data_IF_786321184346
#
_entry.id   IF_786321184346
#
_cell.length_a   1.000
_cell.length_b   1.000
_cell.length_c   1.000
_cell.angle_alpha   90.00
_cell.angle_beta   90.00
_cell.angle_gamma   90.00
#
_symmetry.space_group_name_H-M   'P 1'
#
loop_
_entity.id
_entity.type
_entity.pdbx_description
1 polymer ?
#
# COMPACT_ATOMS: atom_id res chain seq x y z
N UNK A 1 -8.22 -4.61 42.88
CA UNK A 1 -8.81 -5.51 41.35
C UNK A 1 -9.39 -4.60 40.46
N UNK A 2 -8.75 -3.31 40.45
CA UNK A 2 -8.91 -1.87 39.29
C UNK A 2 -8.05 -1.71 38.18
N UNK A 3 -6.89 -2.09 38.09
CA UNK A 3 -5.98 -1.95 37.45
C UNK A 3 -6.37 -2.62 35.49
N UNK A 4 -6.83 -4.08 35.77
CA UNK A 4 -6.81 -5.19 35.06
C UNK A 4 -7.44 -4.33 33.61
N UNK A 5 -8.71 -3.54 34.02
CA UNK A 5 -9.24 -2.60 32.88
C UNK A 5 -8.71 -2.49 31.66
N UNK A 6 -7.76 -1.26 32.36
CA UNK A 6 -6.99 0.17 31.78
C UNK A 6 -5.68 -1.05 30.81
N UNK A 7 -5.11 -1.42 31.55
CA UNK A 7 -4.25 -2.32 30.45
C UNK A 7 -4.79 -2.96 29.51
N UNK A 8 -5.96 -3.53 29.81
CA UNK A 8 -6.93 -4.18 28.49
C UNK A 8 -7.12 -3.09 27.50
N UNK A 9 -7.45 -2.35 27.53
CA UNK A 9 -8.12 -0.91 26.96
C UNK A 9 -6.80 -0.47 26.02
N UNK A 10 -6.05 0.05 26.76
CA UNK A 10 -4.60 -0.08 26.19
C UNK A 10 -4.16 -0.94 24.99
N UNK A 11 -4.45 -2.33 25.30
CA UNK A 11 -4.04 -3.52 24.58
C UNK A 11 -5.27 -3.71 23.31
N UNK A 12 -5.88 -3.15 23.73
CA UNK A 12 -7.14 -2.86 22.56
C UNK A 12 -7.00 -1.93 21.50
N UNK A 13 -6.32 -0.47 22.04
CA UNK A 13 -6.45 0.69 21.78
C UNK A 13 -5.16 0.16 20.41
N UNK A 14 -3.63 -0.08 21.38
CA UNK A 14 -2.74 -0.33 19.91
C UNK A 14 -3.02 -1.24 19.30
N UNK A 15 -3.80 -2.36 19.44
CA UNK A 15 -4.04 -3.53 18.64
C UNK A 15 -4.76 -2.87 17.01
N UNK A 16 -5.83 -2.33 18.18
CA UNK A 16 -6.44 -1.41 16.75
C UNK A 16 -5.67 -0.70 15.82
N UNK A 17 -5.33 0.02 16.54
CA UNK A 17 -3.94 1.35 15.78
C UNK A 17 -3.18 0.11 14.62
N UNK A 18 -2.41 -0.73 15.15
CA UNK A 18 -1.68 -1.57 14.45
C UNK A 18 -2.18 -2.09 13.16
N UNK A 19 -3.80 -2.97 13.47
CA UNK A 19 -4.50 -3.38 12.56
C UNK A 19 -4.72 -2.57 11.42
N UNK A 20 -5.44 -1.20 11.83
CA UNK A 20 -5.63 0.29 10.96
C UNK A 20 -4.63 0.16 10.32
N UNK A 21 -3.15 0.13 10.63
CA UNK A 21 -2.10 0.59 10.03
C UNK A 21 -2.06 -0.42 8.79
N UNK A 22 -1.36 -1.67 9.27
CA UNK A 22 -1.56 -2.57 8.52
C UNK A 22 -2.95 -2.67 7.38
N UNK A 23 -3.78 -2.78 7.63
CA UNK A 23 -4.96 -2.63 6.46
C UNK A 23 -4.67 -1.52 5.39
N UNK A 24 -4.46 -0.38 6.14
CA UNK A 24 -4.19 0.91 5.32
C UNK A 24 -2.85 0.49 3.71
N UNK A 25 -1.85 0.01 4.46
CA UNK A 25 -1.09 -0.69 3.49
C UNK A 25 -1.39 -1.57 2.39
N UNK A 26 -2.41 -2.26 2.93
CA UNK A 26 -2.47 -3.70 1.89
C UNK A 26 -3.80 -3.33 0.36
N UNK A 27 -4.06 -1.95 0.61
CA UNK A 27 -4.94 -1.71 -0.33
C UNK A 27 -4.55 -1.59 -1.47
N UNK A 28 -5.43 -2.44 -2.79
CA UNK A 28 -4.95 -2.08 -4.41
C UNK A 28 -5.29 -1.00 -4.62
N UNK A 29 -4.30 -0.16 -5.66
CA UNK A 29 -3.88 0.71 -6.81
C UNK A 29 -4.56 0.16 -7.79
N UNK A 30 -3.58 -0.65 -8.12
CA UNK A 30 -3.96 -1.34 -9.32
C UNK A 30 -2.84 -2.41 -9.58
N UNK A 31 -3.33 -3.60 -10.75
CA UNK A 31 -2.71 -4.98 -10.97
C UNK A 31 -3.00 -5.58 -11.91
N UNK A 32 -1.98 -6.10 -12.53
CA UNK A 32 -1.84 -6.43 -14.04
C UNK A 32 -1.38 -7.65 -14.26
N UNK A 33 -1.53 -8.59 -15.75
CA UNK A 33 -1.13 -9.59 -15.82
C UNK A 33 -0.47 -9.61 -17.12
N UNK A 34 0.26 -10.72 -17.36
CA UNK A 34 0.58 -10.66 -18.80
C UNK A 34 -0.19 -11.51 -18.97
N UNK A 35 -0.83 -11.92 -21.09
CA UNK A 35 -1.50 -12.38 -21.75
C UNK A 35 -0.82 -13.76 -21.64
N UNK A 36 0.47 -14.19 -21.79
CA UNK A 36 1.15 -15.77 -21.54
C UNK A 36 0.69 -15.92 -20.57
N UNK A 37 0.66 -17.73 -20.77
CA UNK A 37 0.42 -18.18 -19.54
C UNK A 37 1.34 -19.28 -19.37
N UNK A 38 1.90 -19.97 -18.60
CA UNK A 38 2.67 -20.83 -17.88
C UNK A 38 1.38 -22.00 -17.76
N UNK A 39 1.85 -23.19 -18.21
CA UNK A 39 1.14 -24.80 -17.57
C UNK A 39 1.72 -25.01 -16.20
N UNK A 40 0.82 -25.65 -15.38
CA UNK A 40 0.79 -26.36 -14.55
C UNK A 40 1.93 -27.13 -14.16
N UNK A 41 2.90 -27.55 -12.80
CA UNK A 41 4.02 -28.52 -13.23
C UNK A 41 5.25 -28.26 -14.00
N UNK A 42 5.43 -27.30 -14.51
CA UNK A 42 6.36 -26.61 -15.67
C UNK A 42 7.75 -26.27 -14.58
N UNK A 43 9.29 -26.15 -14.60
CA UNK A 43 9.89 -25.55 -13.74
C UNK A 43 9.79 -23.78 -13.98
N UNK A 44 8.80 -23.59 -15.00
CA UNK A 44 8.57 -21.85 -14.89
C UNK A 44 7.74 -21.86 -13.64
N UNK A 45 6.39 -22.53 -13.03
CA UNK A 45 6.16 -22.31 -11.81
C UNK A 45 6.75 -22.24 -10.94
N UNK A 46 7.82 -23.61 -10.78
CA UNK A 46 8.28 -23.46 -9.66
C UNK A 46 9.47 -22.65 -9.39
N UNK A 47 10.19 -21.97 -10.62
CA UNK A 47 10.68 -21.01 -10.37
C UNK A 47 9.76 -19.22 -9.57
N UNK A 48 8.65 -19.14 -9.95
CA UNK A 48 7.53 -18.20 -9.61
C UNK A 48 7.70 -18.17 -8.44
N UNK A 49 7.29 -19.53 -8.10
CA UNK A 49 7.36 -19.55 -6.47
C UNK A 49 8.59 -19.68 -6.25
N UNK A 50 9.68 -19.86 -6.20
CA UNK A 50 10.97 -19.85 -5.70
C UNK A 50 11.63 -18.40 -5.80
N UNK A 51 11.08 -17.48 -6.74
CA UNK A 51 11.09 -15.82 -7.07
C UNK A 51 10.31 -15.16 -5.88
N UNK A 52 9.00 -15.38 -5.55
CA UNK A 52 8.36 -15.00 -4.38
C UNK A 52 8.74 -15.12 -3.27
N UNK A 53 9.31 -16.20 -2.67
CA UNK A 53 9.80 -16.37 -1.60
C UNK A 53 10.95 -15.71 -0.99
N UNK A 54 11.93 -15.25 -2.47
CA UNK A 54 12.98 -14.84 -2.55
C UNK A 54 12.67 -13.25 -1.88
N UNK A 55 11.83 -12.64 -2.78
CA UNK A 55 11.37 -11.43 -2.68
C UNK A 55 10.85 -11.16 -0.83
N UNK A 56 9.56 -11.87 -0.48
CA UNK A 56 9.06 -12.09 0.44
C UNK A 56 10.56 -12.14 1.75
N UNK A 57 11.02 -13.21 1.84
CA UNK A 57 12.31 -13.25 2.53
C UNK A 57 12.93 -11.71 2.39
N UNK A 58 13.62 -11.51 1.51
CA UNK A 58 14.90 -9.96 1.15
C UNK A 58 13.49 -8.95 1.78
N UNK A 59 12.84 -8.93 1.66
CA UNK A 59 11.70 -7.88 2.44
C UNK A 59 11.82 -7.40 3.88
N UNK A 60 11.52 -9.02 4.83
CA UNK A 60 12.74 -8.35 5.87
C UNK A 60 14.02 -7.78 6.24
N UNK A 61 14.53 -7.40 5.37
CA UNK A 61 15.70 -6.60 5.51
C UNK A 61 15.84 -5.85 4.64
N UNK A 62 15.02 -5.36 3.75
CA UNK A 62 15.31 -4.20 2.55
C UNK A 62 14.15 -4.16 2.59
N UNK A 63 14.03 -2.81 1.87
CA UNK A 63 13.20 -1.98 1.26
C UNK A 63 12.96 -1.91 -0.17
N UNK A 64 14.08 -2.79 -0.88
CA UNK A 64 14.05 -2.78 -2.19
C UNK A 64 14.80 -4.19 -2.67
N UNK A 65 14.76 -5.41 -3.44
CA UNK A 65 15.48 -6.14 -4.07
C UNK A 65 14.84 -6.52 -5.28
N UNK A 66 15.73 -6.52 -6.48
CA UNK A 66 15.78 -7.59 -7.31
C UNK A 66 16.24 -8.66 -6.95
N UNK A 67 15.50 -9.87 -7.48
CA UNK A 67 15.71 -11.37 -8.20
C UNK A 67 15.53 -11.78 -9.25
N UNK A 68 15.85 -13.03 -9.34
CA UNK A 68 16.24 -13.79 -10.55
C UNK A 68 16.24 -15.47 -10.31
N UNK A 69 15.19 -15.89 -10.92
CA UNK A 69 15.03 -17.23 -10.25
C UNK A 69 15.11 -18.45 -12.10
N UNK A 70 15.35 -19.42 -11.87
CA UNK A 70 15.70 -20.13 -13.32
C UNK A 70 16.83 -19.55 -13.81
N UNK A 71 17.88 -20.45 -14.73
CA UNK A 71 18.74 -19.56 -15.82
C UNK A 71 18.80 -20.36 -17.37
N UNK A 72 17.58 -20.92 -17.83
CA UNK A 72 17.00 -21.38 -19.09
C UNK A 72 16.00 -20.20 -19.64
N UNK A 73 16.31 -19.79 -20.97
CA UNK A 73 15.12 -18.83 -21.52
C UNK A 73 13.82 -18.98 -21.38
N UNK A 74 13.30 -20.57 -21.18
CA UNK A 74 12.20 -20.85 -21.25
C UNK A 74 11.95 -21.17 -19.77
N UNK A 75 12.70 -21.16 -18.53
CA UNK A 75 12.13 -21.05 -17.03
C UNK A 75 12.54 -19.49 -16.27
N UNK A 76 13.53 -19.09 -16.85
CA UNK A 76 13.66 -18.15 -16.21
C UNK A 76 12.82 -16.72 -15.53
N UNK A 77 12.94 -16.23 -14.54
CA UNK A 77 11.89 -15.87 -14.25
C UNK A 77 12.59 -14.00 -13.24
N UNK A 78 12.19 -12.93 -13.66
CA UNK A 78 12.56 -11.39 -13.32
C UNK A 78 11.67 -10.94 -12.20
N UNK A 79 11.95 -10.55 -11.08
CA UNK A 79 11.36 -10.06 -10.34
C UNK A 79 12.58 -8.82 -9.52
N UNK A 80 10.88 -7.84 -8.91
CA UNK A 80 11.50 -7.48 -8.06
C UNK A 80 10.61 -7.11 -6.95
N UNK A 81 10.50 -6.04 -5.79
CA UNK A 81 9.77 -5.19 -4.90
C UNK A 81 10.21 -4.01 -4.57
N UNK A 82 9.61 -2.89 -4.32
CA UNK A 82 9.83 -2.22 -3.45
C UNK A 82 8.52 -1.77 -2.60
N UNK A 83 8.98 -1.43 -1.37
CA UNK A 83 8.16 -0.54 -0.05
C UNK A 83 7.96 1.05 -0.36
N UNK A 84 7.21 1.56 0.18
CA UNK A 84 6.69 2.50 -0.54
C UNK A 84 7.96 3.09 0.76
N UNK A 85 9.70 4.47 0.31
CA UNK A 85 9.91 5.28 1.48
C UNK A 85 10.38 4.57 2.73
N UNK A 86 10.45 5.06 3.59
CA UNK A 86 11.46 4.04 4.55
C UNK A 86 10.38 3.25 5.47
N UNK A 87 9.27 2.29 5.07
CA UNK A 87 8.89 1.90 5.70
C UNK A 87 10.13 0.67 6.63
N UNK A 88 9.49 0.29 7.60
CA UNK A 88 10.10 -0.48 8.57
C UNK A 88 10.35 -1.89 7.96
N UNK A 89 10.89 -2.88 7.87
CA UNK A 89 11.35 -4.00 7.54
C UNK A 89 9.90 -5.06 7.99
N UNK A 90 9.66 -4.69 8.77
CA UNK A 90 8.12 -5.45 9.45
C UNK A 90 7.02 -5.31 8.38
N UNK A 91 6.87 -4.14 8.34
CA UNK A 91 5.66 -3.63 7.57
C UNK A 91 5.79 -3.89 6.29
N UNK A 92 7.24 -3.71 5.40
CA UNK A 92 7.70 -3.96 4.28
C UNK A 92 7.67 -5.35 3.74
N UNK A 93 7.63 -6.76 4.74
CA UNK A 93 7.82 -7.47 4.28
C UNK A 93 6.35 -8.32 4.39
N UNK A 94 5.30 -7.55 5.82
CA UNK A 94 3.96 -8.09 5.31
C UNK A 94 3.35 -7.55 4.02
N UNK A 95 3.41 -6.48 3.73
CA UNK A 95 3.22 -5.55 2.67
C UNK A 95 3.95 -6.41 1.18
N UNK A 96 4.27 -6.74 1.20
CA UNK A 96 5.35 -7.22 0.37
C UNK A 96 4.42 -9.49 0.29
N UNK A 97 4.51 -9.66 1.77
CA UNK A 97 3.76 -10.75 1.19
C UNK A 97 2.07 -10.93 1.11
N UNK A 98 1.65 -9.67 1.34
CA UNK A 98 0.03 -9.26 0.75
C UNK A 98 0.03 -9.13 -0.80
N UNK A 99 0.98 -8.43 -1.15
CA UNK A 99 1.19 -8.19 -2.66
C UNK A 99 0.96 -9.77 -3.90
N UNK A 100 2.12 -10.26 -3.01
CA UNK A 100 2.55 -11.63 -3.80
C UNK A 100 1.35 -12.83 -3.39
N UNK A 101 0.43 -12.40 -2.15
CA UNK A 101 -0.30 -13.33 -1.88
C UNK A 101 -2.28 -12.93 -3.02
N UNK A 102 -1.98 -11.92 -3.11
CA UNK A 102 -2.97 -11.09 -4.30
C UNK A 102 -2.49 -11.33 -5.53
N UNK A 103 -1.62 -11.21 -6.01
CA UNK A 103 -0.40 -11.65 -7.57
C UNK A 103 -0.96 -13.02 -7.50
N UNK A 104 -0.95 -13.79 -6.81
CA UNK A 104 -1.13 -15.67 -7.20
C UNK A 104 -2.50 -15.70 -7.51
N UNK A 105 -3.74 -14.80 -6.96
CA UNK A 105 -5.41 -14.61 -6.65
C UNK A 105 -5.50 -13.63 -8.38
N UNK A 106 -5.63 -12.92 -9.03
CA UNK A 106 -5.27 -11.89 -9.59
C UNK A 106 -4.86 -12.85 -11.08
N UNK A 107 -3.33 -13.09 -10.77
CA UNK A 107 -2.59 -13.68 -12.18
C UNK A 107 -2.52 -14.85 -11.97
N UNK A 108 -2.99 -16.14 -12.14
CA UNK A 108 -3.40 -17.73 -11.78
C UNK A 108 -2.71 -17.98 -13.17
N UNK A 109 -1.44 -18.16 -13.48
CA UNK A 109 -0.56 -18.98 -14.21
C UNK A 109 -0.09 -17.92 -15.64
N UNK A 110 0.03 -16.75 -15.13
CA UNK A 110 0.48 -15.82 -16.06
C UNK A 110 2.39 -15.50 -15.80
N UNK A 111 2.81 -15.44 -16.66
CA UNK A 111 4.04 -15.27 -16.90
C UNK A 111 4.68 -14.20 -16.22
N UNK A 112 4.11 -13.15 -16.46
CA UNK A 112 4.07 -11.54 -15.94
C UNK A 112 2.70 -11.44 -15.03
N UNK A 113 3.46 -10.34 -14.10
CA UNK A 113 2.13 -9.86 -13.45
C UNK A 113 2.99 -8.93 -12.24
N UNK A 114 2.30 -7.40 -12.26
CA UNK A 114 2.53 -6.47 -11.23
C UNK A 114 1.42 -6.12 -10.29
N UNK A 115 1.83 -5.22 -9.42
CA UNK A 115 0.79 -4.93 -8.52
C UNK A 115 1.44 -4.02 -7.54
N UNK A 116 0.69 -3.06 -7.62
CA UNK A 116 0.61 -1.80 -6.35
C UNK A 116 -0.19 -1.91 -5.30
N UNK A 117 0.23 -1.75 -4.14
CA UNK A 117 -0.54 -1.73 -3.23
C UNK A 117 -0.06 -0.65 -2.60
N UNK A 118 -0.99 -0.21 -1.83
CA UNK A 118 -0.31 0.94 -0.70
C UNK A 118 0.72 1.37 -0.46
N UNK A 119 1.05 0.32 0.38
CA UNK A 119 2.54 0.23 1.04
C UNK A 119 3.81 -0.06 -0.05
N UNK A 120 2.89 -1.19 -1.02
CA UNK A 120 4.85 -1.73 -2.03
C UNK A 120 4.02 -2.13 -3.47
N UNK A 121 5.40 -2.16 -4.22
CA UNK A 121 4.99 -2.76 -5.53
C UNK A 121 5.62 -3.97 -5.64
N UNK A 122 5.06 -4.90 -6.56
CA UNK A 122 5.92 -5.98 -6.95
C UNK A 122 5.78 -6.20 -8.23
N UNK A 123 6.92 -6.68 -8.90
CA UNK A 123 6.29 -7.37 -10.60
C UNK A 123 7.36 -8.02 -10.66
N UNK A 124 6.70 -9.29 -11.35
CA UNK A 124 7.85 -10.46 -12.14
C UNK A 124 7.04 -10.62 -13.63
N UNK A 125 8.13 -11.20 -14.61
CA UNK A 125 8.15 -10.93 -15.85
C UNK A 125 9.34 -12.51 -16.33
N UNK A 126 8.77 -12.96 -17.33
CA UNK A 126 9.48 -14.04 -18.12
C UNK A 126 10.56 -13.00 -18.98
N UNK A 127 10.48 -11.90 -19.00
CA UNK A 127 11.29 -10.80 -20.01
C UNK A 127 11.76 -9.79 -19.56
N UNK A 128 13.13 -9.63 -19.22
CA UNK A 128 14.03 -8.75 -17.99
C UNK A 128 13.37 -7.51 -18.13
N UNK A 129 13.09 -6.34 -17.40
CA UNK A 129 12.32 -5.16 -17.32
C UNK A 129 13.09 -4.25 -16.36
N UNK A 130 14.64 -4.82 -16.00
CA UNK A 130 15.64 -3.71 -15.04
C UNK A 130 16.48 -3.03 -15.92
N UNK A 131 16.12 -1.95 -15.34
CA UNK A 131 16.54 -0.11 -16.29
C UNK A 131 16.03 0.34 -17.27
N UNK A 132 15.05 -0.28 -17.51
CA UNK A 132 14.00 -0.02 -18.66
C UNK A 132 12.94 0.99 -18.28
N UNK A 133 13.08 2.54 -18.70
CA UNK A 133 12.48 4.01 -18.34
C UNK A 133 10.75 3.08 -19.22
N UNK A 134 9.64 3.06 -18.29
CA UNK A 134 8.62 2.89 -18.28
C UNK A 134 8.10 4.13 -18.06
N UNK A 135 7.07 5.41 -18.97
CA UNK A 135 6.53 6.77 -18.42
C UNK A 135 4.88 6.17 -18.82
N UNK A 136 4.63 4.92 -19.24
CA UNK A 136 3.39 4.63 -19.35
C UNK A 136 2.47 4.66 -18.46
N UNK A 137 1.15 5.65 -18.45
CA UNK A 137 0.27 5.63 -17.40
C UNK A 137 -0.79 4.59 -17.05
N UNK A 138 -0.25 3.99 -15.65
CA UNK A 138 -1.08 2.65 -15.39
C UNK A 138 -2.09 3.07 -14.55
N UNK A 139 -2.39 3.82 -13.71
CA UNK A 139 -3.29 4.17 -12.59
C UNK A 139 -3.56 6.28 -12.81
N UNK A 140 -4.67 6.61 -12.62
CA UNK A 140 -4.95 8.09 -12.40
C UNK A 140 -6.23 8.25 -11.45
N UNK A 141 -5.99 9.04 -10.22
CA UNK A 141 -7.09 9.11 -9.70
C UNK A 141 -7.39 10.44 -9.07
N UNK A 142 -8.03 11.70 -9.42
CA UNK A 142 -8.48 12.74 -9.07
C UNK A 142 -9.72 13.16 -8.13
N UNK A 143 -9.34 13.69 -7.23
CA UNK A 143 -9.96 14.71 -6.04
C UNK A 143 -11.36 14.95 -7.04
N UNK A 144 -12.36 15.46 -5.76
CA UNK A 144 -13.29 16.59 -6.14
C UNK A 144 -12.35 17.85 -6.61
N UNK A 145 -13.03 18.38 -7.70
CA UNK A 145 -12.66 19.47 -8.32
C UNK A 145 -13.38 20.54 -7.15
N UNK A 146 -12.15 21.78 -6.83
CA UNK A 146 -12.77 23.20 -5.80
C UNK A 146 -13.21 24.09 -6.24
N UNK A 147 -13.17 23.98 -8.18
CA UNK A 147 -12.97 24.67 -9.31
C UNK A 147 -11.90 25.84 -8.70
N UNK A 148 -11.79 27.07 -9.88
CA UNK A 148 -10.73 27.79 -9.80
C UNK A 148 -10.13 28.38 -8.32
N UNK A 149 -8.96 28.55 -7.83
CA UNK A 149 -8.69 29.10 -6.46
C UNK A 149 -7.19 28.68 -6.94
N UNK A 150 -6.65 30.28 -7.20
CA UNK A 150 -5.09 30.41 -7.62
C UNK A 150 -3.99 30.08 -6.54
N UNK A 151 -4.51 30.25 -5.41
CA UNK A 151 -3.29 30.05 -4.22
C UNK A 151 -3.61 29.05 -3.82
N UNK A 152 -4.78 28.06 -3.72
CA UNK A 152 -4.89 26.41 -3.97
C UNK A 152 -3.29 25.73 -4.96
N UNK A 153 -4.24 26.54 -6.52
CA UNK A 153 -3.17 26.05 -7.60
C UNK A 153 -2.01 26.71 -7.49
N UNK A 154 -1.51 27.01 -6.66
CA UNK A 154 0.17 27.64 -6.73
C UNK A 154 0.33 27.03 -5.60
N UNK A 155 0.06 26.94 -4.17
CA UNK A 155 0.33 25.40 -3.36
C UNK A 155 0.63 24.26 -4.10
N UNK A 156 -0.15 23.88 -4.71
CA UNK A 156 -0.11 22.61 -5.40
C UNK A 156 1.26 22.32 -6.35
N UNK A 157 1.06 23.58 -7.25
CA UNK A 157 2.03 23.93 -7.78
C UNK A 157 4.33 23.52 -7.56
N UNK A 158 3.87 24.44 -6.21
CA UNK A 158 5.26 24.44 -5.50
C UNK A 158 5.28 22.70 -5.01
N UNK A 159 4.34 22.34 -4.40
CA UNK A 159 4.50 21.41 -3.89
C UNK A 159 5.02 20.03 -4.67
N UNK A 160 4.01 20.08 -6.18
CA UNK A 160 5.13 19.08 -7.23
C UNK A 160 6.02 20.24 -7.81
N UNK A 161 6.39 20.75 -7.24
CA UNK A 161 8.23 21.16 -8.06
C UNK A 161 8.96 20.76 -6.75
N UNK A 162 8.39 20.91 -5.34
CA UNK A 162 9.27 19.93 -4.29
C UNK A 162 9.34 18.77 -4.64
N UNK A 163 8.70 17.81 -5.25
CA UNK A 163 8.69 16.88 -5.23
C UNK A 163 9.15 16.24 -6.53
N UNK A 164 9.48 16.97 -7.25
CA UNK A 164 10.12 16.62 -8.33
C UNK A 164 11.71 17.55 -8.79
N UNK A 165 12.30 17.47 -7.45
CA UNK A 165 13.62 18.45 -7.38
C UNK A 165 14.65 17.14 -7.92
N UNK A 166 15.45 17.84 -8.02
CA UNK A 166 16.25 16.79 -8.44
C UNK A 166 17.74 16.79 -7.14
N UNK A 167 17.29 15.58 -6.38
CA UNK A 167 18.19 15.61 -5.32
C UNK A 167 18.94 14.07 -4.76
N UNK A 168 18.44 13.49 -5.92
CA UNK A 168 19.05 11.84 -6.23
C UNK A 168 18.82 10.29 -5.72
N UNK A 169 17.30 11.44 -5.02
CA UNK A 169 16.72 10.35 -3.71
C UNK A 169 15.00 9.58 -5.12
N UNK A 170 14.87 8.38 -4.91
CA UNK A 170 13.93 7.45 -5.22
C UNK A 170 13.19 7.67 -4.80
N UNK A 171 12.77 7.97 -3.33
CA UNK A 171 11.36 8.75 -2.96
C UNK A 171 11.68 10.17 -2.16
N UNK A 172 10.72 10.41 -2.25
CA UNK A 172 10.87 11.89 -1.91
C UNK A 172 9.16 12.41 -1.19
N UNK A 173 9.49 13.30 -0.23
CA UNK A 173 8.47 13.75 0.57
C UNK A 173 8.55 15.21 0.37
N UNK A 174 7.33 15.99 0.49
CA UNK A 174 7.41 17.37 0.57
C UNK A 174 5.56 18.45 0.27
N UNK A 175 5.83 19.62 0.27
CA UNK A 175 4.86 20.28 0.43
C UNK A 175 5.03 21.64 0.43
N UNK A 176 3.87 22.53 0.16
CA UNK A 176 3.56 23.68 -0.22
C UNK A 176 2.52 24.46 0.42
N UNK A 177 2.33 24.87 2.23
CA UNK A 177 1.40 24.95 3.19
C UNK A 177 0.56 23.53 3.61
N UNK A 178 -0.83 23.85 2.90
CA UNK A 178 -1.68 22.69 3.09
C UNK A 178 -2.04 21.76 2.63
N UNK A 179 -0.69 21.62 1.17
CA UNK A 179 -0.55 20.73 0.09
C UNK A 179 0.18 19.90 0.49
N UNK A 180 0.18 18.64 0.49
CA UNK A 180 1.57 17.66 0.93
C UNK A 180 1.36 16.33 -0.62
N UNK A 181 2.39 16.04 -0.38
CA UNK A 181 2.54 14.61 -1.36
C UNK A 181 3.81 14.18 -1.19
N UNK A 182 3.66 12.84 -2.04
CA UNK A 182 4.80 12.00 -1.97
C UNK A 182 5.41 11.65 -3.62
N UNK A 183 6.48 11.42 -3.84
CA UNK A 183 6.55 10.98 -5.00
C UNK A 183 7.76 9.55 -5.18
N UNK A 184 7.85 8.70 -5.37
CA UNK A 184 8.77 7.79 -5.57
C UNK A 184 8.87 7.05 -6.93
N UNK A 185 9.80 6.77 -7.56
CA UNK A 185 10.79 5.92 -8.27
C UNK A 185 11.35 4.54 -7.96
N UNK A 186 11.13 3.30 -9.11
CA UNK A 186 11.57 2.04 -9.04
C UNK A 186 12.78 2.11 -8.75
N UNK A 187 13.62 1.82 -7.78
CA UNK A 187 15.42 1.70 -7.31
C UNK A 187 16.31 0.87 -9.00
N UNK A 188 15.09 0.28 -9.86
CA UNK A 188 15.98 -0.31 -10.33
C UNK A 188 16.57 0.50 -11.65
N UNK A 189 15.36 2.04 -11.78
CA UNK A 189 16.02 2.97 -12.62
C UNK A 189 17.18 3.58 -12.54
N UNK A 190 18.06 4.43 -13.20
CA UNK A 190 18.98 5.34 -13.20
C UNK A 190 18.52 6.82 -12.32
N UNK A 191 19.06 7.47 -11.79
CA UNK A 191 18.78 9.09 -11.14
C UNK A 191 18.17 9.69 -12.49
N UNK A 192 18.64 9.78 -13.26
CA UNK A 192 18.10 10.82 -14.41
C UNK A 192 16.81 10.05 -15.04
N UNK A 193 17.32 8.71 -15.04
CA UNK A 193 15.61 8.38 -15.21
C UNK A 193 14.41 8.77 -14.58
N UNK A 194 14.72 8.37 -13.01
CA UNK A 194 13.32 8.35 -11.97
C UNK A 194 13.64 10.28 -11.98
N UNK A 195 14.53 11.00 -12.23
CA UNK A 195 14.29 12.66 -12.59
C UNK A 195 12.96 12.99 -13.26
N UNK A 196 13.23 12.27 -14.57
CA UNK A 196 12.53 12.54 -16.14
C UNK A 196 11.13 11.89 -15.68
N UNK A 197 10.90 10.58 -15.20
CA UNK A 197 9.63 10.08 -14.78
C UNK A 197 8.83 11.05 -14.27
N UNK A 198 9.54 11.18 -12.81
CA UNK A 198 8.87 12.15 -11.74
C UNK A 198 8.38 13.70 -12.75
N UNK A 199 8.90 13.88 -13.70
CA UNK A 199 8.68 15.68 -13.85
C UNK A 199 7.03 14.85 -15.08
N UNK A 200 7.18 13.77 -15.74
CA UNK A 200 6.53 13.41 -16.45
C UNK A 200 5.34 13.15 -15.65
N UNK A 201 5.13 12.24 -14.97
CA UNK A 201 3.63 11.81 -13.98
C UNK A 201 3.93 13.33 -13.04
N UNK A 202 4.30 14.22 -12.81
CA UNK A 202 4.08 16.08 -12.40
C UNK A 202 3.24 16.51 -13.32
N UNK A 203 3.60 16.53 -14.47
CA UNK A 203 3.19 17.30 -15.65
C UNK A 203 1.66 16.93 -16.21
N UNK A 204 1.75 15.47 -16.02
CA UNK A 204 0.44 15.09 -16.30
C UNK A 204 -0.92 15.10 -15.42
N UNK A 205 -0.36 14.94 -14.00
CA UNK A 205 -0.93 15.52 -12.65
C UNK A 205 -1.76 16.61 -12.94
N UNK A 206 -0.60 17.76 -12.89
CA UNK A 206 -0.96 18.68 -13.31
C UNK A 206 -1.98 19.34 -14.12
N UNK A 207 -2.17 18.46 -15.24
CA UNK A 207 -2.97 19.00 -16.72
C UNK A 207 -4.46 18.17 -16.30
N UNK A 208 -4.29 16.88 -16.00
CA UNK A 208 -5.09 15.94 -15.68
C UNK A 208 -6.30 15.75 -14.65
N UNK A 209 -5.42 16.14 -13.56
CA UNK A 209 -6.00 16.47 -11.96
C UNK A 209 -6.66 17.69 -11.66
N UNK A 210 -6.20 19.20 -12.72
CA UNK A 210 -6.24 20.58 -12.47
C UNK A 210 -6.47 21.28 -11.00
N UNK A 211 -8.20 20.97 -10.80
CA UNK A 211 -8.33 21.76 -10.12
C UNK A 211 -8.56 20.74 -8.22
N UNK A 212 -8.12 19.66 -8.75
CA UNK A 212 -8.71 18.39 -7.47
C UNK A 212 -8.10 18.91 -6.08
N UNK A 213 -8.50 18.54 -5.38
CA UNK A 213 -8.13 18.53 -4.00
C UNK A 213 -6.86 17.58 -3.27
N UNK A 214 -6.89 16.51 -4.15
CA UNK A 214 -5.82 15.32 -4.07
C UNK A 214 -5.59 15.03 -5.17
N UNK A 215 -4.15 14.38 -5.71
CA UNK A 215 -4.08 13.33 -7.57
C UNK A 215 -3.33 12.45 -7.33
N UNK A 216 -3.18 11.23 -7.40
CA UNK A 216 -2.66 10.27 -7.57
C UNK A 216 -2.14 9.83 -9.41
N UNK A 217 -1.00 10.00 -9.63
CA UNK A 217 0.04 9.92 -10.67
C UNK A 217 0.64 8.73 -10.93
N UNK A 218 0.34 6.94 -11.40
CA UNK A 218 1.17 6.02 -11.61
C UNK A 218 1.10 5.60 -12.96
N UNK A 219 2.65 5.76 -12.84
CA UNK A 219 3.30 5.43 -14.11
C UNK A 219 4.04 4.03 -14.04
N UNK A 220 4.67 3.43 -15.05
CA UNK A 220 5.03 1.97 -15.11
C UNK A 220 6.57 1.85 -13.93
N UNK A 221 7.21 3.32 -14.19
CA UNK A 221 8.48 3.05 -12.97
C UNK A 221 8.28 4.35 -12.30
N UNK A 222 7.10 5.08 -12.05
CA UNK A 222 7.13 5.91 -10.75
C UNK A 222 5.38 6.79 -10.28
N UNK A 223 5.64 7.14 -9.49
CA UNK A 223 4.43 8.01 -9.18
C UNK A 223 4.41 9.07 -8.64
N UNK A 224 3.23 10.20 -8.35
CA UNK A 224 3.51 11.14 -7.74
C UNK A 224 2.18 11.23 -7.50
N UNK A 225 1.81 11.92 -6.01
CA UNK A 225 0.68 11.78 -5.32
C UNK A 225 0.67 13.10 -4.64
N UNK A 226 -0.47 14.02 -4.48
CA UNK A 226 -0.65 15.00 -3.39
C UNK A 226 -1.88 14.94 -3.05
N UNK A 227 -2.32 15.80 -1.95
CA UNK A 227 -3.29 16.06 -1.57
C UNK A 227 -3.36 17.21 -0.70
N UNK A 228 -4.53 17.99 -0.52
CA UNK A 228 -4.71 19.09 0.23
C UNK A 228 -5.27 18.95 1.56
N UNK A 229 -4.97 19.11 2.69
CA UNK A 229 -5.22 18.70 3.97
C UNK A 229 -6.39 19.72 4.42
N UNK A 230 -6.28 20.79 3.91
CA UNK A 230 -7.79 21.81 4.31
C UNK A 230 -8.84 21.56 3.76
N UNK A 231 -8.71 21.00 2.71
CA UNK A 231 -9.77 20.31 2.20
C UNK A 231 -10.46 18.91 2.57
N UNK A 232 -9.16 18.16 3.24
CA UNK A 232 -9.46 16.80 3.21
C UNK A 232 -10.37 16.19 4.64
N UNK A 233 -10.39 17.31 5.03
CA UNK A 233 -10.97 17.50 6.76
C UNK A 233 -12.59 17.16 6.75
N UNK A 234 -13.11 17.72 5.30
CA UNK A 234 -14.37 17.96 4.91
C UNK A 234 -15.07 16.40 4.86
N UNK A 235 -14.37 15.22 5.07
CA UNK A 235 -14.43 13.44 4.97
C UNK A 235 -14.69 12.86 5.61
N UNK A 236 -14.42 13.50 7.07
CA UNK A 236 -13.75 12.30 8.22
C UNK A 236 -15.38 12.46 8.91
N UNK A 237 -16.70 12.90 8.90
CA UNK A 237 -17.76 12.93 9.41
C UNK A 237 -18.89 12.19 9.02
N UNK A 238 -19.15 11.66 7.70
CA UNK A 238 -20.53 11.36 7.51
C UNK A 238 -20.95 9.70 6.75
N UNK A 239 -19.48 9.24 6.25
CA UNK A 239 -20.06 7.46 5.68
C UNK A 239 -19.21 6.30 6.19
N UNK A 240 -18.10 6.21 6.72
CA UNK A 240 -17.16 4.61 7.46
C UNK A 240 -17.54 5.03 8.81
N UNK A 241 -17.62 5.93 9.67
CA UNK A 241 -17.42 6.01 10.86
C UNK A 241 -19.15 5.33 11.86
N UNK A 242 -20.17 5.70 10.72
CA UNK A 242 -21.33 5.20 11.69
C UNK A 242 -21.77 3.25 11.66
N UNK A 243 -21.35 3.31 9.87
CA UNK A 243 -20.97 1.38 10.15
C UNK A 243 -19.93 0.49 10.91
N UNK A 244 -18.97 1.50 10.96
CA UNK A 244 -17.60 0.81 12.38
C UNK A 244 -17.99 0.90 13.63
N UNK A 245 -19.00 2.42 13.99
CA UNK A 245 -19.01 2.66 14.93
C UNK A 245 -20.31 1.32 15.70
N UNK A 246 -21.25 1.55 14.78
CA UNK A 246 -22.78 0.53 15.17
C UNK A 246 -22.17 -0.88 15.37
N UNK A 247 -20.86 -1.25 14.59
CA UNK A 247 -20.33 -2.59 14.29
C UNK A 247 -19.58 -2.53 16.14
N UNK A 248 -19.09 -1.99 16.37
CA UNK A 248 -18.42 -2.04 17.87
C UNK A 248 -18.47 -1.34 18.65
N UNK A 249 -19.96 -0.93 18.62
CA UNK A 249 -20.89 -0.76 19.58
C UNK A 249 -21.90 -2.17 20.04
N UNK A 250 -22.06 -3.18 19.04
CA UNK A 250 -22.59 -4.33 18.86
C UNK A 250 -21.77 -5.22 19.38
N UNK A 251 -20.61 -5.28 19.56
CA UNK A 251 -19.76 -6.38 19.88
C UNK A 251 -19.42 -6.21 21.22
N UNK A 252 -19.06 -4.52 21.91
CA UNK A 252 -19.45 -4.50 23.27
C UNK A 252 -20.12 -4.67 23.68
N UNK A 253 -21.73 -4.53 23.69
CA UNK A 253 -22.82 -5.06 24.06
C UNK A 253 -22.94 -6.57 24.00
N UNK A 254 -22.41 -7.24 23.07
CA UNK A 254 -22.56 -8.77 23.09
C UNK A 254 -21.58 -9.30 24.07
N UNK A 255 -20.18 -8.91 23.96
CA UNK A 255 -19.41 -9.44 24.92
C UNK A 255 -19.52 -9.11 26.68
N UNK A 256 -19.92 -7.83 26.96
CA UNK A 256 -20.54 -7.63 28.31
C UNK A 256 -21.66 -8.19 28.56
N UNK A 257 -22.79 -8.68 27.99
CA UNK A 257 -23.61 -9.53 27.92
C UNK A 257 -23.49 -11.30 28.55
N UNK A 258 -22.19 -11.32 27.27
CA UNK A 258 -21.85 -12.72 27.25
C UNK A 258 -21.11 -12.78 29.11
N UNK A 259 -20.14 -11.87 29.56
CA UNK A 259 -19.49 -11.74 30.56
C UNK A 259 -20.38 -12.00 32.07
N UNK A 260 -21.59 -11.03 31.56
CA UNK A 260 -22.27 -10.99 33.10
C UNK A 260 -23.06 -12.59 32.48
N UNK A 261 -23.63 -12.99 31.93
CA UNK A 261 -23.74 -14.59 31.57
C UNK A 261 -23.03 -15.40 32.51
N UNK A 262 -22.09 -15.39 32.15
CA UNK A 262 -21.27 -16.69 32.37
C UNK A 262 -20.79 -16.28 33.95
N UNK A 263 -20.33 -14.98 34.36
CA UNK A 263 -20.66 -14.90 35.87
C UNK A 263 -21.78 -15.25 36.76
N UNK A 264 -23.25 -15.53 36.12
CA UNK A 264 -23.84 -15.46 36.98
C UNK A 264 -24.05 -16.89 36.81
N UNK A 265 -23.83 -17.63 35.96
CA UNK A 265 -23.56 -19.22 35.98
C UNK A 265 -22.16 -19.34 36.62
N UNK A 266 -20.93 -19.08 36.90
CA UNK A 266 -20.58 -19.46 37.93
C UNK A 266 -20.61 -19.04 39.39
N UNK A 267 -21.73 -17.73 39.47
CA UNK A 267 -21.85 -17.83 41.11
C UNK A 267 -23.00 -19.06 40.96
N UNK A 268 -24.00 -19.55 40.28
CA UNK A 268 -25.02 -20.38 40.54
C UNK A 268 -24.07 -21.61 40.79
N UNK A 269 -23.09 -22.54 39.82
CA UNK A 269 -22.45 -23.13 40.13
C UNK A 269 -21.30 -23.33 41.49
N UNK A 270 -21.10 -22.43 41.78
CA UNK A 270 -20.51 -21.89 43.30
C UNK A 270 -21.38 -22.59 43.99
N UNK A 271 -23.01 -21.94 44.31
CA UNK A 271 -23.96 -22.57 44.92
C UNK A 271 -24.14 -23.41 45.61
N UNK A 272 -23.53 -24.48 44.58
CA UNK A 272 -24.47 -26.35 44.31
C UNK A 272 -22.96 -27.05 44.80
N UNK A 273 -21.82 -26.67 45.16
CA UNK A 273 -21.31 -27.25 45.72
C UNK A 273 -20.63 -27.00 47.06
N UNK A 274 -21.07 -26.49 47.69
CA UNK A 274 -20.87 -26.26 49.32
C UNK A 274 -21.89 -26.98 50.27
N UNK A 275 -22.31 -28.18 49.73
CA UNK A 275 -22.48 -28.93 50.87
C UNK A 275 -21.97 -30.19 51.11
#
# INVERSE_FOLDING_TARGET
MHQVPLFLLFSLLSLKFFILSVSATNSLIYGGCSQLRFSPGTPYESNVNSLFTSLVNSASVSNFKISTSGSTQTNVVYGLFQCEGDLSNSICKDCVTSAVSQLKTICPQATGGVIQIEGCFVKYDNISFFGVDDKTEVSKRCGPSIGYNSDVLNRRDAALASLTAANGQYFRGGGSGSVQGVAQCVQDLSVSQCQDCLVEASGRLRSECETSTWGDMFLGKCYIRYVDRDQHHSRTDDEDVDKTLAITIGVITGVILLIIFLSSLSKICNKKGGK
#
